data_IF_311848759839
#
_entry.id   IF_311848759839
#
_cell.length_a   1.000
_cell.length_b   1.000
_cell.length_c   1.000
_cell.angle_alpha   90.00
_cell.angle_beta   90.00
_cell.angle_gamma   90.00
#
_symmetry.space_group_name_H-M   'P 1'
#
loop_
_entity.id
_entity.type
_entity.pdbx_description
1 polymer ?
#
# COMPACT_ATOMS: atom_id res chain seq x y z
N UNK A 1 27.74 -73.15 -7.71
CA UNK A 1 26.74 -72.51 -8.32
C UNK A 1 26.41 -71.85 -7.27
N UNK A 2 25.96 -69.83 -7.13
CA UNK A 2 25.10 -69.28 -7.09
C UNK A 2 25.23 -68.73 -5.72
N UNK A 3 24.80 -67.78 -5.01
CA UNK A 3 24.85 -66.14 -5.84
C UNK A 3 25.13 -65.16 -4.24
N UNK A 4 25.83 -64.20 -4.41
CA UNK A 4 26.15 -62.93 -3.76
C UNK A 4 24.68 -62.30 -4.51
N UNK A 5 23.63 -61.94 -3.49
CA UNK A 5 23.25 -60.11 -3.41
C UNK A 5 22.35 -59.59 -2.64
N UNK A 6 22.23 -58.45 -1.92
CA UNK A 6 21.38 -57.79 -2.17
C UNK A 6 20.66 -57.42 -0.40
N UNK A 7 21.63 -56.65 0.10
CA UNK A 7 20.98 -55.80 1.41
C UNK A 7 21.74 -54.18 1.21
N UNK A 8 20.97 -53.19 0.44
CA UNK A 8 21.83 -52.08 0.28
C UNK A 8 20.38 -51.34 -0.22
N UNK A 9 19.74 -50.58 1.02
CA UNK A 9 18.40 -49.75 0.51
C UNK A 9 18.31 -48.89 1.98
N UNK A 10 18.87 -48.03 2.68
CA UNK A 10 18.39 -47.44 3.44
C UNK A 10 18.97 -45.98 3.90
N UNK A 11 19.84 -45.78 3.12
CA UNK A 11 20.51 -44.44 3.57
C UNK A 11 20.24 -42.98 2.68
N UNK A 12 19.28 -43.18 2.21
CA UNK A 12 19.07 -42.03 1.12
C UNK A 12 18.08 -41.07 1.61
N UNK A 13 17.19 -41.50 2.71
CA UNK A 13 15.86 -40.36 2.99
C UNK A 13 16.70 -38.94 4.18
N UNK A 14 17.21 -39.27 5.32
CA UNK A 14 18.14 -39.18 6.32
C UNK A 14 18.74 -37.72 5.48
N UNK A 15 19.46 -37.85 4.28
CA UNK A 15 19.91 -36.71 3.92
C UNK A 15 19.65 -35.15 3.38
N UNK A 16 18.40 -35.73 3.03
CA UNK A 16 17.30 -34.62 2.37
C UNK A 16 16.57 -33.55 3.59
N UNK A 17 16.38 -34.45 4.92
CA UNK A 17 15.71 -33.72 5.62
C UNK A 17 16.90 -32.66 6.66
N UNK A 18 17.54 -33.43 6.81
CA UNK A 18 19.37 -32.69 7.28
C UNK A 18 19.38 -31.45 6.20
N UNK A 19 19.30 -31.27 5.10
CA UNK A 19 19.68 -30.01 4.15
C UNK A 19 18.14 -29.29 4.46
N UNK A 20 16.96 -29.52 4.57
CA UNK A 20 15.99 -28.66 4.62
C UNK A 20 16.03 -27.58 5.80
N UNK A 21 16.27 -28.61 7.36
CA UNK A 21 16.39 -27.72 8.49
C UNK A 21 17.60 -26.67 8.61
N UNK A 22 19.08 -26.91 8.25
CA UNK A 22 19.79 -26.16 7.90
C UNK A 22 19.84 -24.98 7.02
N UNK A 23 19.06 -24.69 6.16
CA UNK A 23 18.44 -23.72 4.71
C UNK A 23 17.18 -22.53 5.51
N UNK A 24 16.88 -23.24 6.41
CA UNK A 24 15.16 -22.37 6.95
C UNK A 24 15.26 -21.23 7.76
N UNK A 25 16.89 -21.04 8.06
CA UNK A 25 17.33 -19.59 8.77
C UNK A 25 17.36 -18.85 8.04
N UNK A 26 18.15 -19.35 6.61
CA UNK A 26 18.57 -18.44 5.74
C UNK A 26 17.42 -17.98 4.39
N UNK A 27 16.11 -18.93 4.48
CA UNK A 27 15.25 -18.86 3.57
C UNK A 27 14.41 -17.44 4.37
N UNK A 28 14.17 -17.62 6.08
CA UNK A 28 13.73 -16.33 6.86
C UNK A 28 14.53 -15.41 6.60
N UNK A 29 15.84 -15.35 6.48
CA UNK A 29 16.79 -14.10 6.23
C UNK A 29 16.38 -13.41 5.40
N UNK A 30 16.12 -14.12 4.08
CA UNK A 30 16.09 -13.77 2.75
C UNK A 30 14.75 -13.00 2.80
N UNK A 31 13.87 -13.90 3.20
CA UNK A 31 12.61 -13.58 3.17
C UNK A 31 12.35 -11.94 3.81
N UNK A 32 12.59 -11.48 5.11
CA UNK A 32 12.83 -10.36 5.74
C UNK A 32 13.99 -9.58 5.14
N UNK A 33 15.00 -9.95 4.88
CA UNK A 33 15.66 -8.64 3.83
C UNK A 33 14.19 -8.28 2.63
N UNK A 34 14.25 -9.00 1.66
CA UNK A 34 12.83 -8.73 0.76
C UNK A 34 12.05 -7.89 1.10
N UNK A 35 11.02 -8.38 2.23
CA UNK A 35 10.57 -7.62 2.69
C UNK A 35 11.09 -5.93 3.53
N UNK A 36 11.72 -6.00 3.56
CA UNK A 36 12.67 -4.86 4.60
C UNK A 36 12.70 -4.11 3.50
N UNK A 37 13.37 -4.37 2.61
CA UNK A 37 13.79 -3.36 1.04
C UNK A 37 12.17 -3.00 0.37
N UNK A 38 11.22 -3.95 0.30
CA UNK A 38 10.29 -3.67 0.37
C UNK A 38 8.97 -2.50 0.77
N UNK A 39 9.82 -2.75 2.24
CA UNK A 39 8.86 -1.23 3.51
C UNK A 39 9.77 -0.07 2.40
N UNK A 40 11.13 0.04 2.93
CA UNK A 40 11.99 0.82 2.46
C UNK A 40 11.52 1.78 1.49
N UNK A 41 11.28 1.27 0.46
CA UNK A 41 10.96 1.52 -1.27
C UNK A 41 9.89 2.43 -1.15
N UNK A 42 8.37 1.65 -0.16
CA UNK A 42 7.01 1.98 0.22
C UNK A 42 7.43 3.78 1.36
N UNK A 43 8.34 3.20 1.99
CA UNK A 43 8.45 4.92 2.52
C UNK A 43 8.85 6.08 1.79
N UNK A 44 10.14 5.55 0.86
CA UNK A 44 10.84 6.35 0.32
C UNK A 44 9.51 7.03 -0.81
N UNK A 45 8.96 6.39 -1.79
CA UNK A 45 7.65 6.84 -2.69
C UNK A 45 6.59 7.95 -1.86
N UNK A 46 6.48 7.12 -0.35
CA UNK A 46 5.36 8.07 0.16
C UNK A 46 6.12 9.48 0.48
N UNK A 47 7.14 9.39 1.12
CA UNK A 47 8.09 10.54 1.20
C UNK A 47 8.21 11.70 0.29
N UNK A 48 8.62 11.12 -0.85
CA UNK A 48 8.53 11.89 -2.23
C UNK A 48 7.43 11.99 -2.93
N UNK A 49 6.43 11.87 -2.36
CA UNK A 49 4.78 12.25 -2.99
C UNK A 49 4.57 13.49 -1.72
N UNK A 50 4.38 13.56 -0.64
CA UNK A 50 4.58 14.42 0.34
C UNK A 50 5.07 15.31 -0.07
N UNK A 51 6.56 15.48 -0.98
CA UNK A 51 7.80 16.45 -1.32
C UNK A 51 6.51 17.71 -2.54
N UNK A 52 6.68 16.61 -3.30
CA UNK A 52 5.58 16.85 -4.70
C UNK A 52 3.97 17.71 -4.37
N UNK A 53 3.68 17.36 -3.06
CA UNK A 53 2.74 17.57 -2.82
C UNK A 53 2.54 19.35 -1.95
N UNK A 54 3.62 19.48 -1.25
CA UNK A 54 4.17 20.88 -0.62
C UNK A 54 4.56 21.60 -1.77
N UNK A 55 5.38 20.92 -2.96
CA UNK A 55 5.90 21.98 -3.35
C UNK A 55 4.69 22.70 -4.40
N UNK A 56 4.10 21.67 -5.06
CA UNK A 56 2.40 21.97 -5.54
C UNK A 56 1.65 23.01 -4.88
N UNK A 57 1.32 22.60 -3.67
CA UNK A 57 0.95 23.51 -2.94
C UNK A 57 1.08 24.65 -2.52
N UNK A 58 2.94 25.63 -2.47
CA UNK A 58 3.50 26.52 -2.78
C UNK A 58 3.46 27.55 -3.78
N UNK A 59 3.75 26.52 -5.12
CA UNK A 59 3.49 26.99 -6.51
C UNK A 59 2.35 27.81 -6.84
N UNK A 60 1.60 26.94 -6.69
CA UNK A 60 -0.10 27.02 -7.57
C UNK A 60 -0.41 27.96 -6.90
N UNK A 61 -1.37 28.97 -7.13
CA UNK A 61 -2.27 29.98 -6.14
C UNK A 61 -3.75 28.85 -6.21
N UNK A 62 -3.57 28.13 -7.26
CA UNK A 62 -5.21 27.66 -7.11
C UNK A 62 -5.11 26.10 -6.75
N UNK A 63 -3.95 25.51 -6.15
CA UNK A 63 -4.30 23.95 -5.47
C UNK A 63 -4.40 23.50 -4.61
N UNK A 64 -5.22 23.19 -4.78
CA UNK A 64 -6.44 21.93 -3.20
C UNK A 64 -7.64 22.92 -3.09
N UNK A 65 -7.26 24.19 -3.73
CA UNK A 65 -8.86 25.33 -3.48
C UNK A 65 -10.08 24.55 -3.74
N UNK A 66 -11.09 24.87 -2.17
CA UNK A 66 -12.24 23.96 -2.80
C UNK A 66 -13.41 24.08 -3.59
N UNK A 67 -13.33 25.38 -4.44
CA UNK A 67 -14.09 25.91 -5.49
C UNK A 67 -14.32 25.19 -6.52
N UNK A 68 -13.00 24.60 -6.63
CA UNK A 68 -12.49 24.48 -7.76
C UNK A 68 -12.17 22.08 -7.70
N UNK A 69 -12.94 21.90 -6.68
CA UNK A 69 -12.49 20.55 -5.93
C UNK A 69 -13.67 19.31 -6.72
N UNK A 70 -14.18 20.02 -7.96
CA UNK A 70 -14.53 18.67 -9.00
C UNK A 70 -13.59 18.73 -10.21
N UNK A 71 -13.13 19.32 -10.00
CA UNK A 71 -11.86 19.50 -11.39
C UNK A 71 -10.20 19.28 -10.41
N UNK A 72 -10.22 18.70 -9.08
CA UNK A 72 -8.99 18.68 -8.31
C UNK A 72 -8.29 17.53 -8.93
N UNK A 73 -7.00 17.71 -9.45
CA UNK A 73 -6.68 16.68 -9.70
C UNK A 73 -6.32 15.33 -8.67
N UNK A 74 -5.61 14.00 -8.85
CA UNK A 74 -5.11 13.15 -8.40
C UNK A 74 -4.75 13.77 -7.08
N UNK A 75 -3.07 14.64 -7.05
CA UNK A 75 -2.39 15.55 -5.99
C UNK A 75 -2.80 16.26 -5.05
N UNK A 76 -4.26 16.91 -5.62
CA UNK A 76 -5.27 17.56 -4.87
C UNK A 76 -5.92 17.18 -4.41
N UNK A 77 -7.11 16.13 -4.54
CA UNK A 77 -7.18 15.09 -3.52
C UNK A 77 -6.53 14.76 -2.46
N UNK A 78 -5.13 14.09 -2.68
CA UNK A 78 -4.25 13.89 -1.72
C UNK A 78 -3.75 14.87 -0.74
N UNK A 79 -3.59 16.19 -1.48
CA UNK A 79 -3.48 17.43 -0.79
C UNK A 79 -4.64 17.63 0.53
N UNK A 80 -6.20 17.65 0.07
CA UNK A 80 -6.88 17.64 0.99
C UNK A 80 -7.29 16.28 1.72
N UNK A 81 -6.89 15.04 1.20
CA UNK A 81 -6.73 13.99 2.82
C UNK A 81 -5.63 14.80 4.06
N UNK A 82 -4.31 15.27 3.30
CA UNK A 82 -3.61 16.04 4.50
C UNK A 82 -4.03 16.90 5.18
N UNK A 83 -5.03 17.98 4.30
CA UNK A 83 -5.64 18.78 5.33
C UNK A 83 -7.06 18.73 6.20
N UNK A 84 -7.97 17.60 6.38
CA UNK A 84 -7.97 16.84 7.23
C UNK A 84 -7.84 15.63 7.73
N UNK A 85 -6.41 15.46 7.70
CA UNK A 85 -5.80 15.12 8.70
C UNK A 85 -5.94 13.26 8.52
N UNK A 86 -5.87 12.74 7.10
CA UNK A 86 -5.96 11.91 6.95
C UNK A 86 -4.94 11.23 5.88
N UNK A 87 -3.77 11.98 6.22
CA UNK A 87 -2.57 11.80 5.60
C UNK A 87 -2.48 10.50 5.10
N UNK A 88 -2.44 9.61 6.05
CA UNK A 88 -2.55 7.88 6.28
C UNK A 88 -2.99 7.03 5.19
N UNK A 89 -4.18 8.02 4.09
CA UNK A 89 -4.84 7.36 2.90
C UNK A 89 -4.34 7.84 1.73
N UNK A 90 -3.42 8.65 1.95
CA UNK A 90 -2.68 9.50 0.34
C UNK A 90 -2.01 8.14 -0.36
N UNK A 91 -1.41 7.51 0.15
CA UNK A 91 -1.18 6.53 -1.28
C UNK A 91 -2.37 5.74 -1.79
N UNK A 92 -3.04 5.52 -0.92
CA UNK A 92 -4.43 4.70 -1.49
C UNK A 92 -5.36 5.26 -2.42
N UNK A 93 -5.18 6.71 -2.31
CA UNK A 93 -6.11 7.75 -3.35
C UNK A 93 -4.70 7.93 -4.42
N UNK A 94 -3.92 8.36 -3.97
CA UNK A 94 -2.59 8.11 -5.66
C UNK A 94 -2.91 7.08 -5.93
N UNK A 95 -2.46 5.99 -6.08
CA UNK A 95 -2.70 4.77 -6.15
C UNK A 95 -3.70 4.03 -7.28
N UNK A 96 -4.71 4.58 -6.36
CA UNK A 96 -6.04 4.08 -7.28
C UNK A 96 -6.74 5.26 -8.17
N UNK A 97 -6.10 6.05 -8.65
CA UNK A 97 -6.14 7.33 -9.06
C UNK A 97 -7.12 8.48 -8.47
N UNK A 98 -7.88 8.33 -7.57
CA UNK A 98 -8.74 9.02 -7.08
C UNK A 98 -8.62 10.82 -7.42
N UNK A 99 -9.20 11.11 -8.60
CA UNK A 99 -9.27 12.65 -8.86
C UNK A 99 -10.17 13.23 -7.94
N UNK A 100 -10.44 14.70 -8.34
CA UNK A 100 -11.71 15.44 -7.77
C UNK A 100 -13.32 15.11 -8.40
N UNK A 101 -13.17 14.82 -9.24
CA UNK A 101 -14.74 13.81 -9.98
C UNK A 101 -15.10 12.68 -9.13
N UNK A 102 -13.98 11.94 -9.00
CA UNK A 102 -14.13 10.76 -8.82
C UNK A 102 -14.34 10.66 -7.00
N UNK A 103 -13.73 11.50 -6.49
CA UNK A 103 -13.92 11.74 -5.06
C UNK A 103 -15.45 12.59 -4.42
N UNK A 104 -16.18 12.93 -5.92
CA UNK A 104 -17.19 13.49 -5.34
C UNK A 104 -18.18 12.68 -5.48
N UNK A 105 -17.94 12.16 -7.06
CA UNK A 105 -19.13 11.31 -7.26
C UNK A 105 -19.54 9.77 -7.54
N UNK A 106 -18.04 9.21 -7.03
CA UNK A 106 -17.98 7.97 -7.17
C UNK A 106 -17.33 6.96 -6.04
N UNK A 107 -17.38 8.00 -5.54
CA UNK A 107 -16.96 7.69 -3.52
C UNK A 107 -18.07 7.35 -2.97
N UNK A 108 -17.98 6.18 -2.72
CA UNK A 108 -19.29 5.94 -1.46
C UNK A 108 -18.56 5.25 -0.01
N UNK A 109 -19.27 5.33 1.22
CA UNK A 109 -18.49 4.47 2.58
C UNK A 109 -17.76 3.14 1.88
N UNK A 110 -18.56 2.59 1.05
CA UNK A 110 -18.44 0.99 0.74
C UNK A 110 -17.25 0.67 -0.09
N UNK A 111 -17.53 1.97 -0.78
CA UNK A 111 -15.98 1.70 -1.58
C UNK A 111 -14.46 2.24 -0.91
N UNK A 112 -14.82 2.94 0.30
CA UNK A 112 -13.75 3.73 1.24
C UNK A 112 -13.34 2.28 2.28
N UNK A 113 -14.75 1.22 2.55
CA UNK A 113 -13.93 -0.02 3.15
C UNK A 113 -13.89 -0.58 2.65
N UNK A 114 -13.73 -0.98 1.48
CA UNK A 114 -13.95 -2.33 0.70
C UNK A 114 -12.60 -2.43 -0.04
N UNK A 115 -12.74 -1.23 -0.98
CA UNK A 115 -11.71 -1.17 -2.19
C UNK A 115 -10.73 -0.37 -1.47
N UNK A 116 -10.64 0.90 -0.81
CA UNK A 116 -9.51 1.25 -0.28
C UNK A 116 -9.14 0.93 1.09
N UNK A 117 -9.77 0.08 1.69
CA UNK A 117 -9.30 -0.60 2.75
C UNK A 117 -9.27 0.85 4.33
N UNK A 118 -10.11 1.39 3.84
CA UNK A 118 -10.25 2.45 4.84
C UNK A 118 -10.73 2.13 6.43
N UNK A 119 -9.88 2.48 7.73
CA UNK A 119 -11.05 1.96 8.69
C UNK A 119 -12.31 2.54 8.43
N UNK A 120 -12.98 1.96 9.47
CA UNK A 120 -13.93 2.31 9.64
C UNK A 120 -14.71 3.31 10.34
N UNK A 121 -14.09 4.04 11.22
CA UNK A 121 -13.52 5.06 12.23
C UNK A 121 -13.17 6.52 10.98
N UNK A 122 -11.88 6.27 10.72
CA UNK A 122 -11.84 7.03 9.16
C UNK A 122 -13.06 7.06 8.33
N UNK A 123 -13.41 6.39 7.85
CA UNK A 123 -14.50 6.29 6.56
C UNK A 123 -15.50 7.38 6.83
N UNK A 124 -16.07 6.92 8.27
CA UNK A 124 -16.87 8.26 8.63
C UNK A 124 -16.54 9.72 8.48
N UNK A 125 -15.13 9.92 8.59
CA UNK A 125 -14.65 11.25 8.65
C UNK A 125 -14.62 11.82 7.57
N UNK A 126 -14.02 10.87 6.36
CA UNK A 126 -13.88 11.01 5.30
C UNK A 126 -15.24 11.70 4.18
N UNK A 127 -16.11 10.83 4.44
CA UNK A 127 -17.23 10.85 4.33
C UNK A 127 -18.30 12.54 4.26
N UNK A 128 -17.94 12.66 5.73
CA UNK A 128 -18.41 14.06 5.73
C UNK A 128 -17.53 14.97 5.29
N UNK A 129 -16.37 15.01 5.03
CA UNK A 129 -15.69 15.92 4.54
C UNK A 129 -16.06 16.43 3.17
N UNK A 130 -16.35 14.72 2.18
CA UNK A 130 -16.89 15.00 0.86
C UNK A 130 -18.18 15.53 1.02
N UNK A 131 -18.83 15.87 1.89
CA UNK A 131 -20.08 16.37 2.10
C UNK A 131 -20.52 17.67 2.11
N UNK A 132 -18.88 18.27 2.93
CA UNK A 132 -18.73 19.71 2.59
C UNK A 132 -18.13 20.21 1.56
N UNK A 133 -17.24 19.28 0.57
CA UNK A 133 -17.47 19.90 -0.81
C UNK A 133 -17.86 20.19 -1.77
N UNK A 134 -19.24 19.20 -1.16
CA UNK A 134 -20.23 19.29 -2.30
C UNK A 134 -20.99 20.46 -1.90
N UNK A 135 -20.76 21.41 -0.83
CA UNK A 135 -22.06 22.20 -0.45
C UNK A 135 -21.74 23.72 -1.35
#
# INVERSE_FOLDING_TARGET
NNNNNHSNNNNNNNKNEKKKEKNRPQEIANKLNAMMEKFRREAEEQDELLQILEESAKEKSEFGKIERSKHWSVHEVCWWLISIGMEEYIFLFYSHNIDGNMLLHDLSEASLLQDLSVKQIHSHKIMRAISELKK
#
